data_IF_140358720749
#
_entry.id   IF_140358720749
#
_cell.length_a   1.000
_cell.length_b   1.000
_cell.length_c   1.000
_cell.angle_alpha   90.00
_cell.angle_beta   90.00
_cell.angle_gamma   90.00
#
_symmetry.space_group_name_H-M   'P 1'
#
loop_
_entity.id
_entity.type
_entity.pdbx_description
1 polymer ?
#
# COMPACT_ATOMS: atom_id res chain seq x y z
N UNK A 1 -5.85 10.24 12.18
CA UNK A 1 -5.01 11.15 13.04
C UNK A 1 -4.42 12.23 12.45
N UNK A 2 -3.52 12.87 13.72
CA UNK A 2 -2.32 13.78 12.33
C UNK A 2 -1.39 13.77 12.63
N UNK A 3 -1.18 11.80 12.54
CA UNK A 3 0.14 11.60 11.84
C UNK A 3 0.84 12.19 10.93
N UNK A 4 2.08 12.66 10.76
CA UNK A 4 2.96 12.98 9.89
C UNK A 4 4.45 12.75 10.05
N UNK A 5 4.93 11.82 10.69
CA UNK A 5 6.11 11.56 10.76
C UNK A 5 5.76 10.04 10.62
N UNK A 6 7.03 9.42 9.92
CA UNK A 6 6.86 8.00 9.55
C UNK A 6 7.02 6.60 10.31
N UNK A 7 6.74 5.56 9.92
CA UNK A 7 6.50 4.38 11.11
C UNK A 7 8.17 4.46 12.21
N UNK A 8 8.35 4.34 13.06
CA UNK A 8 9.41 4.30 13.73
C UNK A 8 10.25 2.87 13.69
N UNK A 9 11.44 2.40 13.35
CA UNK A 9 11.70 1.53 13.07
C UNK A 9 11.15 0.00 13.60
N UNK A 10 11.08 0.23 14.89
CA UNK A 10 10.43 -0.14 15.94
C UNK A 10 8.71 -1.53 14.99
N UNK A 11 8.16 -0.21 14.11
CA UNK A 11 7.26 -0.70 13.31
C UNK A 11 7.23 -2.17 12.47
N UNK A 12 8.53 -2.45 11.93
CA UNK A 12 8.81 -3.80 11.59
C UNK A 12 9.30 -4.87 12.60
N UNK A 13 9.05 -5.12 13.57
CA UNK A 13 8.81 -6.07 14.50
C UNK A 13 7.23 -6.46 14.42
N UNK A 14 6.49 -5.66 14.13
CA UNK A 14 4.81 -6.28 14.29
C UNK A 14 4.51 -7.15 12.96
N UNK A 15 5.73 -8.65 12.98
CA UNK A 15 5.44 -9.29 12.28
C UNK A 15 4.12 -9.89 12.14
N UNK A 16 3.20 -10.35 12.82
CA UNK A 16 2.00 -11.08 13.45
C UNK A 16 0.41 -10.35 12.98
N UNK A 17 1.41 -8.74 12.65
CA UNK A 17 0.26 -7.81 12.19
C UNK A 17 -0.60 -7.98 11.09
N UNK A 18 -1.81 -8.70 11.52
CA UNK A 18 -2.56 -8.65 10.06
C UNK A 18 -3.41 -7.88 9.25
N UNK A 19 -4.15 -6.44 10.25
CA UNK A 19 -4.61 -5.80 10.14
C UNK A 19 -3.96 -4.20 10.44
N UNK A 20 -4.02 -3.13 9.40
CA UNK A 20 -3.43 -2.54 9.56
C UNK A 20 -4.33 -0.69 8.80
N UNK A 21 -4.68 -0.28 9.86
CA UNK A 21 -5.55 0.81 8.79
C UNK A 21 -4.77 1.92 9.80
N UNK A 22 -4.87 3.09 8.41
CA UNK A 22 -3.93 4.36 8.78
C UNK A 22 -5.01 5.64 8.08
N UNK A 23 -6.43 5.34 8.00
CA UNK A 23 -7.22 6.05 7.14
C UNK A 23 -7.16 7.27 7.72
N UNK A 24 -6.84 8.99 6.69
CA UNK A 24 -6.92 9.89 7.53
C UNK A 24 -6.01 10.39 8.75
N UNK A 25 -4.96 10.31 8.19
CA UNK A 25 -3.15 10.63 8.71
C UNK A 25 -2.65 11.64 7.85
N UNK A 26 -1.64 12.11 8.19
CA UNK A 26 -1.10 12.85 6.94
C UNK A 26 -0.13 12.59 6.96
N UNK A 27 0.67 11.22 6.44
CA UNK A 27 1.97 10.22 6.01
C UNK A 27 2.57 10.26 4.78
N UNK A 28 3.28 11.46 5.01
CA UNK A 28 4.09 11.10 3.14
C UNK A 28 5.48 11.35 3.21
N UNK A 29 5.84 10.89 2.20
CA UNK A 29 7.61 10.34 2.27
C UNK A 29 7.64 8.90 2.24
N UNK A 30 9.05 8.62 2.04
CA UNK A 30 9.42 7.21 1.78
C UNK A 30 9.05 5.87 2.98
N UNK A 31 8.23 6.39 3.82
CA UNK A 31 7.34 5.96 5.06
C UNK A 31 6.74 4.72 4.78
N UNK A 32 6.36 4.00 3.90
CA UNK A 32 5.73 2.80 3.72
C UNK A 32 7.32 1.80 3.53
N UNK A 33 8.20 2.33 3.55
CA UNK A 33 9.23 0.99 3.29
C UNK A 33 9.46 -0.22 4.37
N UNK A 34 9.14 0.16 5.26
CA UNK A 34 8.93 -0.42 6.57
C UNK A 34 7.11 -1.74 6.10
N UNK A 35 6.64 -0.90 5.75
CA UNK A 35 4.90 -1.29 6.03
C UNK A 35 5.46 -2.96 4.99
N UNK A 36 6.22 -2.75 4.10
CA UNK A 36 5.99 -3.89 2.65
C UNK A 36 7.07 -5.16 3.27
N UNK A 37 7.28 -4.64 4.80
CA UNK A 37 7.98 -5.79 5.76
C UNK A 37 7.17 -6.98 6.38
N UNK A 38 5.95 -6.45 6.42
CA UNK A 38 4.97 -7.51 7.35
C UNK A 38 3.81 -7.97 6.58
N UNK A 39 4.56 -9.37 6.21
CA UNK A 39 4.51 -10.44 5.31
C UNK A 39 2.70 -10.73 5.81
N UNK A 40 2.55 -10.95 7.30
CA UNK A 40 1.07 -11.59 7.30
C UNK A 40 0.03 -10.75 7.25
N UNK A 41 0.15 -9.28 7.20
CA UNK A 41 -0.52 -8.38 6.38
C UNK A 41 -1.71 -8.75 5.27
N UNK A 42 -3.13 -8.66 5.83
CA UNK A 42 -4.25 -9.38 5.33
C UNK A 42 -5.11 -7.60 5.07
N UNK A 43 -5.21 -7.23 5.48
CA UNK A 43 -5.77 -5.89 5.42
C UNK A 43 -4.94 -4.82 5.76
N UNK A 44 -5.06 -3.71 4.20
CA UNK A 44 -4.28 -2.54 4.69
C UNK A 44 -5.27 -1.36 3.64
N UNK A 45 -5.53 -0.37 4.60
CA UNK A 45 -5.97 0.67 4.51
C UNK A 45 -5.05 2.17 4.40
N UNK A 46 -5.13 2.71 3.40
CA UNK A 46 -4.37 3.71 3.46
C UNK A 46 -5.17 4.99 2.92
N UNK A 47 -6.32 5.34 3.35
CA UNK A 47 -6.88 6.04 2.76
C UNK A 47 -6.95 7.88 3.08
N UNK A 48 -6.47 8.34 2.43
CA UNK A 48 -6.56 9.87 2.83
C UNK A 48 -5.47 9.84 3.24
N UNK A 49 -4.00 9.58 2.93
CA UNK A 49 -2.98 9.67 3.64
C UNK A 49 -2.21 11.04 2.85
N UNK A 50 -2.26 11.96 1.80
CA UNK A 50 -1.76 12.58 1.31
C UNK A 50 -0.51 12.00 0.21
N UNK A 51 -0.76 10.29 0.52
CA UNK A 51 0.39 9.69 -0.47
C UNK A 51 0.93 10.67 -1.59
N UNK A 52 1.43 10.93 -2.55
CA UNK A 52 1.88 11.83 -3.47
C UNK A 52 3.31 11.01 -4.07
N UNK A 53 3.03 10.52 -5.28
CA UNK A 53 4.25 9.66 -5.80
C UNK A 53 4.40 8.53 -6.63
N UNK A 54 5.11 7.70 -6.78
CA UNK A 54 5.01 6.66 -7.72
C UNK A 54 5.04 5.16 -6.66
N UNK A 55 3.84 4.34 -6.60
CA UNK A 55 4.19 3.22 -5.44
C UNK A 55 4.84 2.42 -6.10
N UNK A 56 5.75 1.77 -5.75
CA UNK A 56 6.02 0.48 -6.48
C UNK A 56 5.76 -0.83 -6.14
N UNK A 57 5.11 -1.28 -7.61
CA UNK A 57 4.29 -2.43 -7.37
C UNK A 57 5.07 -3.28 -6.58
N UNK A 58 6.32 -3.55 -6.88
CA UNK A 58 7.22 -4.55 -6.23
C UNK A 58 6.85 -4.88 -5.04
N UNK A 59 7.01 -3.66 -4.15
CA UNK A 59 6.93 -3.78 -2.78
C UNK A 59 5.54 -3.98 -1.79
N UNK A 60 4.13 -4.18 -3.30
CA UNK A 60 2.88 -4.55 -2.87
C UNK A 60 3.36 -5.95 -2.62
N UNK A 61 3.79 -6.37 -3.99
CA UNK A 61 4.33 -7.79 -3.91
C UNK A 61 4.77 -8.62 -2.96
N UNK A 62 5.69 -7.89 -2.22
CA UNK A 62 5.89 -8.29 -0.86
C UNK A 62 5.12 -9.00 0.05
N UNK A 63 3.74 -8.23 0.14
CA UNK A 63 2.65 -8.74 1.21
C UNK A 63 1.84 -9.62 0.57
N UNK A 64 2.65 -11.38 0.11
CA UNK A 64 1.89 -12.15 0.10
C UNK A 64 0.80 -12.86 0.38
N UNK A 65 0.28 -12.18 1.60
CA UNK A 65 -0.78 -12.95 2.39
C UNK A 65 -2.47 -11.36 2.24
N UNK A 66 -1.54 -10.55 1.48
CA UNK A 66 -3.01 -9.27 1.24
C UNK A 66 -3.64 -9.55 0.40
N UNK A 67 -5.32 -9.32 1.03
CA UNK A 67 -6.18 -9.37 0.34
C UNK A 67 -7.73 -8.64 0.05
N UNK A 68 -7.16 -7.58 0.89
CA UNK A 68 -8.05 -5.60 0.95
C UNK A 68 -7.28 -5.01 0.58
N UNK A 69 -6.76 -4.36 0.25
CA UNK A 69 -6.27 -3.18 -0.39
C UNK A 69 -7.14 -1.83 -0.52
N UNK A 70 -6.72 -0.51 0.13
CA UNK A 70 -7.62 0.55 -0.16
C UNK A 70 -6.44 1.65 -0.20
N UNK A 71 -6.36 1.91 -1.38
CA UNK A 71 -5.43 3.62 -1.33
C UNK A 71 -6.30 4.72 -1.93
N UNK A 72 -7.78 4.72 -1.87
CA UNK A 72 -9.01 6.02 -2.42
C UNK A 72 -8.34 7.19 -1.83
N UNK A 73 -8.65 8.26 -2.49
CA UNK A 73 -8.22 9.12 -1.76
C UNK A 73 -6.66 9.83 -1.68
N UNK A 74 -5.87 9.30 -2.63
CA UNK A 74 -4.23 9.30 -2.36
C UNK A 74 -3.79 10.20 -3.90
N UNK A 75 -3.18 10.68 -4.05
CA UNK A 75 -2.77 11.50 -5.57
C UNK A 75 -1.20 10.46 -6.49
N UNK A 76 -1.56 9.01 -6.56
CA UNK A 76 -0.64 8.17 -6.64
C UNK A 76 -0.31 7.67 -8.30
N UNK A 77 0.62 7.37 -8.50
CA UNK A 77 1.02 6.79 -9.95
C UNK A 77 1.72 5.16 -9.41
N UNK A 78 1.78 4.16 -10.68
CA UNK A 78 2.48 3.28 -10.22
C UNK A 78 3.75 2.82 -11.21
N UNK A 79 5.28 2.30 -10.66
CA UNK A 79 5.82 1.97 -11.29
C UNK A 79 5.30 0.87 -12.69
N UNK A 80 5.80 1.27 -13.87
CA UNK A 80 5.47 0.21 -15.09
C UNK A 80 5.88 -0.83 -15.38
N UNK A 81 7.49 -1.21 -13.82
CA UNK A 81 8.32 -2.47 -13.76
C UNK A 81 7.59 -3.79 -13.22
N UNK A 82 7.71 -5.00 -13.40
CA UNK A 82 6.95 -6.32 -12.92
C UNK A 82 7.25 -7.31 -12.94
N UNK A 83 9.23 -6.97 -12.83
CA UNK A 83 9.91 -8.11 -12.40
C UNK A 83 9.78 -8.81 -11.20
N UNK A 84 9.30 -9.95 -11.19
CA UNK A 84 9.12 -11.53 -10.38
C UNK A 84 7.80 -11.36 -10.15
N UNK A 85 6.49 -10.80 -10.54
CA UNK A 85 5.29 -10.55 -9.94
C UNK A 85 5.04 -11.62 -9.95
N UNK A 86 4.47 -12.34 -8.16
CA UNK A 86 3.92 -13.32 -7.53
C UNK A 86 2.42 -12.76 -7.48
N UNK A 87 1.38 -13.30 -8.63
CA UNK A 87 0.02 -13.03 -8.06
C UNK A 87 -0.73 -12.51 -6.41
N UNK A 88 -1.32 -11.63 -6.44
CA UNK A 88 -2.08 -11.42 -5.20
C UNK A 88 -2.84 -11.71 -5.57
N UNK A 89 -3.89 -12.45 -4.38
CA UNK A 89 -5.19 -12.67 -4.73
C UNK A 89 -5.74 -11.65 -3.81
N UNK A 90 -6.33 -10.50 -4.15
CA UNK A 90 -7.16 -9.27 -3.54
C UNK A 90 -8.33 -9.67 -4.22
N UNK A 91 -9.33 -9.74 -2.97
CA UNK A 91 -10.93 -9.71 -2.94
C UNK A 91 -11.78 -9.11 -2.57
N UNK A 92 -10.47 -7.56 -2.49
CA UNK A 92 -11.23 -6.16 -2.29
C UNK A 92 -10.33 -4.85 -2.62
N UNK A 93 -10.21 -4.47 -3.40
CA UNK A 93 -9.80 -3.25 -4.39
C UNK A 93 -9.89 -2.12 -4.15
N UNK A 94 -10.00 -0.78 -3.27
CA UNK A 94 -10.61 0.38 -4.06
C UNK A 94 -9.46 1.23 -4.27
N UNK A 95 -9.57 1.99 -5.34
CA UNK A 95 -8.71 3.25 -6.08
C UNK A 95 -9.35 4.36 -6.27
N UNK A 96 -10.75 4.82 -5.69
CA UNK A 96 -11.56 5.85 -5.99
C UNK A 96 -10.92 7.15 -5.40
N UNK A 97 -10.88 7.99 -5.98
CA UNK A 97 -10.66 9.48 -5.85
C UNK A 97 -8.70 9.36 -5.94
N UNK A 98 -8.29 8.17 -7.00
CA UNK A 98 -6.62 8.17 -6.94
C UNK A 98 -6.24 9.40 -8.02
N UNK A 99 -6.85 10.32 -8.56
CA UNK A 99 -6.35 11.08 -9.68
C UNK A 99 -5.65 9.90 -11.09
N UNK A 100 -6.38 8.30 -11.01
CA UNK A 100 -5.40 7.75 -12.07
C UNK A 100 -5.82 7.98 -13.62
N UNK A 101 -4.73 8.41 -14.13
CA UNK A 101 -4.94 8.56 -15.90
C UNK A 101 -5.25 7.65 -16.31
N UNK A 102 -4.66 6.16 -16.08
CA UNK A 102 -4.74 5.00 -16.77
C UNK A 102 -5.58 4.10 -15.85
N UNK A 103 -5.71 3.03 -16.11
CA UNK A 103 -6.16 1.51 -15.50
C UNK A 103 -4.60 1.41 -15.16
N UNK A 104 -4.62 0.93 -13.88
CA UNK A 104 -2.92 0.18 -13.82
C UNK A 104 -2.65 -1.10 -14.16
N UNK A 105 -1.64 -1.53 -15.06
CA UNK A 105 -1.78 -2.77 -15.61
C UNK A 105 -1.27 -3.75 -15.07
N UNK A 106 -0.64 -3.68 -13.44
CA UNK A 106 -0.33 -4.14 -12.60
C UNK A 106 -2.16 -4.65 -11.97
N UNK A 107 -2.62 -4.68 -12.12
CA UNK A 107 -4.32 -5.25 -11.86
C UNK A 107 -4.50 -6.47 -12.16
N UNK A 108 -4.31 -6.82 -13.15
CA UNK A 108 -4.29 -8.29 -14.00
C UNK A 108 -2.88 -9.23 -13.24
N UNK A 109 -2.36 -8.90 -12.29
CA UNK A 109 -1.67 -9.35 -11.33
C UNK A 109 -1.65 -9.53 -10.03
N UNK A 110 -3.20 -9.21 -9.42
CA UNK A 110 -3.28 -8.71 -8.08
C UNK A 110 -4.38 -9.93 -7.69
#
# INVERSE_FOLDING_TARGET
NRLSSGFPSSFENLKQLTNLDLFGNNLHGDILGALWNLKDLQELYLESLNLNGVLNVNDLFRLKNLRRLSLSYNNISFTKSFINATTLKLMYLKLDSCNLIEFPQFIGYL
#
